data_IF_105657793276
#
_entry.id   IF_105657793276
#
_cell.length_a   1.000
_cell.length_b   1.000
_cell.length_c   1.000
_cell.angle_alpha   90.00
_cell.angle_beta   90.00
_cell.angle_gamma   90.00
#
_symmetry.space_group_name_H-M   'P 1'
#
loop_
_entity.id
_entity.type
_entity.pdbx_description
1 polymer ?
#
# COMPACT_ATOMS: atom_id res chain seq x y z
N UNK A 1 7.37 -18.33 -9.61
CA UNK A 1 6.49 -18.19 -8.39
C UNK A 1 5.22 -17.61 -8.61
N UNK A 2 4.41 -18.79 -8.43
CA UNK A 2 2.98 -18.75 -8.71
C UNK A 2 2.00 -17.83 -7.82
N UNK A 3 1.57 -16.68 -8.22
CA UNK A 3 0.73 -15.95 -7.91
C UNK A 3 -0.51 -16.59 -7.35
N UNK A 4 -0.91 -16.31 -6.44
CA UNK A 4 -2.03 -17.57 -5.73
C UNK A 4 -3.11 -17.12 -6.96
N UNK A 5 -3.89 -18.36 -7.15
CA UNK A 5 -4.53 -18.25 -8.01
C UNK A 5 -6.41 -17.68 -7.85
N UNK A 6 -6.34 -17.49 -6.50
CA UNK A 6 -7.68 -17.38 -5.70
C UNK A 6 -7.72 -15.83 -5.43
N UNK A 7 -8.55 -14.96 -5.96
CA UNK A 7 -8.65 -13.68 -5.24
C UNK A 7 -9.18 -13.34 -3.66
N UNK A 8 -8.81 -12.91 -3.01
CA UNK A 8 -9.36 -12.75 -1.34
C UNK A 8 -10.67 -12.35 -1.44
N UNK A 9 -11.57 -13.08 -0.19
CA UNK A 9 -12.65 -12.45 -0.30
C UNK A 9 -13.31 -11.28 -0.18
N UNK A 10 -14.34 -10.55 -0.47
CA UNK A 10 -14.77 -9.14 -1.03
C UNK A 10 -15.06 -8.67 0.59
N UNK A 11 -15.08 -6.88 0.70
CA UNK A 11 -14.77 -6.07 1.58
C UNK A 11 -16.36 -6.09 1.75
N UNK A 12 -17.43 -6.48 1.11
CA UNK A 12 -18.89 -6.19 0.98
C UNK A 12 -19.61 -6.73 2.98
N UNK A 13 -19.11 -7.77 3.13
CA UNK A 13 -19.66 -8.36 4.56
C UNK A 13 -19.51 -6.92 5.82
N UNK A 14 -18.14 -6.33 5.77
CA UNK A 14 -17.82 -5.45 6.64
C UNK A 14 -19.23 -3.82 6.20
N UNK A 15 -19.42 -3.47 5.10
CA UNK A 15 -19.75 -2.79 4.57
C UNK A 15 -21.85 -3.36 4.56
N UNK A 16 -21.75 -4.57 4.61
CA UNK A 16 -23.32 -4.83 4.99
C UNK A 16 -23.47 -4.53 6.71
N UNK A 17 -22.80 -5.15 7.33
CA UNK A 17 -22.82 -5.03 8.47
C UNK A 17 -22.58 -3.44 9.24
N UNK A 18 -22.47 -2.67 8.74
CA UNK A 18 -22.35 -1.02 8.54
C UNK A 18 -23.85 -0.82 8.66
N UNK A 19 -24.39 -1.21 7.72
CA UNK A 19 -25.52 -0.92 7.25
C UNK A 19 -26.57 -1.24 7.89
N UNK A 20 -26.59 -2.30 8.54
CA UNK A 20 -27.74 -3.48 9.62
C UNK A 20 -27.55 -2.52 10.96
N UNK A 21 -26.06 -2.54 11.58
CA UNK A 21 -25.93 -1.79 12.44
C UNK A 21 -26.37 0.01 12.88
N UNK A 22 -26.27 0.94 11.35
CA UNK A 22 -27.01 2.14 11.62
C UNK A 22 -28.20 2.42 11.07
N UNK A 23 -28.91 1.58 10.90
CA UNK A 23 -30.22 1.38 10.15
C UNK A 23 -30.49 2.21 9.24
N UNK A 24 -29.33 2.15 8.17
CA UNK A 24 -29.13 3.27 7.03
C UNK A 24 -30.34 2.08 5.93
N UNK A 25 -30.66 2.84 4.61
CA UNK A 25 -31.08 2.22 3.89
C UNK A 25 -30.54 1.82 3.00
N UNK A 26 -29.10 1.78 2.81
CA UNK A 26 -28.02 1.27 1.83
C UNK A 26 -26.31 1.96 2.54
N UNK A 27 -25.71 1.51 0.90
CA UNK A 27 -24.27 2.44 1.32
C UNK A 27 -24.29 2.90 -0.46
N UNK A 28 -23.33 3.67 -0.64
CA UNK A 28 -22.59 4.40 -1.88
C UNK A 28 -21.52 4.33 -2.25
N UNK A 29 -20.84 3.45 -3.05
CA UNK A 29 -18.99 4.28 -3.23
C UNK A 29 -19.21 4.66 -4.69
N UNK A 30 -18.50 5.86 -4.99
CA UNK A 30 -18.51 5.96 -6.41
C UNK A 30 -17.12 5.93 -6.72
N UNK A 31 -16.03 5.50 -7.88
CA UNK A 31 -15.07 5.59 -8.01
C UNK A 31 -14.99 5.59 -9.59
N UNK A 32 -14.05 6.45 -9.83
CA UNK A 32 -13.33 6.86 -11.63
C UNK A 32 -11.57 6.17 -11.41
N UNK A 33 -11.13 4.85 -12.23
CA UNK A 33 -10.24 3.67 -12.24
C UNK A 33 -10.14 2.85 -11.43
N UNK A 34 -8.71 2.24 -11.25
CA UNK A 34 -8.56 1.18 -10.66
C UNK A 34 -8.04 1.90 -8.75
N UNK A 35 -9.33 2.03 -7.68
CA UNK A 35 -8.92 2.70 -6.84
C UNK A 35 -8.98 1.55 -5.89
N UNK A 36 -8.14 1.62 -4.67
CA UNK A 36 -8.18 0.65 -3.48
C UNK A 36 -9.69 -0.05 -3.07
N UNK A 37 -10.67 1.66 -2.99
CA UNK A 37 -11.93 0.93 -2.44
C UNK A 37 -12.45 0.05 -3.48
N UNK A 38 -12.55 0.64 -4.74
CA UNK A 38 -13.15 -0.55 -5.68
C UNK A 38 -13.23 -1.57 -5.89
N UNK A 39 -11.47 -2.02 -5.74
CA UNK A 39 -10.84 -3.59 -5.70
C UNK A 39 -11.43 -4.08 -4.29
N UNK A 40 -11.52 -3.33 -3.07
CA UNK A 40 -11.76 -4.17 -1.83
C UNK A 40 -13.03 -4.38 -2.12
N UNK A 41 -13.80 -4.31 -2.77
CA UNK A 41 -15.20 -3.84 -2.94
C UNK A 41 -15.69 -5.68 -3.68
N UNK A 42 -15.16 -5.02 -4.85
CA UNK A 42 -15.22 -5.79 -6.12
C UNK A 42 -14.52 -7.05 -6.59
N UNK A 43 -12.90 -6.88 -5.72
CA UNK A 43 -11.55 -7.65 -6.60
C UNK A 43 -11.87 -7.40 -7.99
N UNK A 44 -11.96 -6.71 -8.31
CA UNK A 44 -11.65 -6.20 -9.95
C UNK A 44 -11.61 -4.62 -10.31
N UNK A 45 -10.62 -4.68 -11.04
CA UNK A 45 -9.49 -3.27 -11.11
C UNK A 45 -10.83 -2.24 -11.67
N UNK A 46 -11.62 -2.71 -12.79
CA UNK A 46 -12.85 -2.17 -13.45
C UNK A 46 -12.14 -0.90 -14.58
N UNK A 47 -12.85 -0.78 -15.17
CA UNK A 47 -12.77 0.65 -16.21
C UNK A 47 -11.93 1.76 -15.88
N UNK A 48 -10.99 2.76 -16.41
CA UNK A 48 -11.14 3.87 -16.62
C UNK A 48 -12.27 4.54 -16.74
N UNK A 49 -12.75 4.44 -16.09
CA UNK A 49 -14.25 5.32 -16.52
C UNK A 49 -15.43 5.40 -14.46
N UNK A 50 -15.61 6.15 -14.23
CA UNK A 50 -16.49 6.46 -13.13
C UNK A 50 -17.50 5.03 -13.08
N UNK A 51 -17.49 4.17 -11.83
CA UNK A 51 -18.10 3.33 -11.64
C UNK A 51 -18.95 3.01 -9.92
N UNK A 52 -19.96 2.45 -9.81
CA UNK A 52 -20.68 2.84 -8.51
C UNK A 52 -21.28 1.62 -7.79
N UNK A 53 -20.78 1.36 -6.69
CA UNK A 53 -21.29 0.30 -5.55
C UNK A 53 -21.67 0.49 -5.07
N UNK A 54 -23.07 -0.02 -5.25
CA UNK A 54 -24.45 -0.01 -4.01
C UNK A 54 -24.27 -1.29 -3.16
N UNK A 55 -24.85 -1.10 -1.68
CA UNK A 55 -25.12 -2.24 -0.73
C UNK A 55 -26.47 -2.00 -0.12
N UNK A 56 -27.51 -2.79 -0.61
CA UNK A 56 -28.98 -2.91 -0.07
C UNK A 56 -28.94 -3.33 1.28
N UNK A 57 -29.65 -3.54 2.35
CA UNK A 57 -29.54 -4.44 3.52
C UNK A 57 -30.96 -5.38 3.22
N UNK A 58 -30.82 -6.48 3.75
CA UNK A 58 -31.94 -7.75 3.71
C UNK A 58 -32.88 -6.90 4.03
N UNK A 59 -34.18 -7.81 3.02
CA UNK A 59 -34.96 -7.22 4.05
C UNK A 59 -35.78 -8.48 4.63
N UNK A 60 -37.04 -8.46 5.12
CA UNK A 60 -37.28 -9.69 6.30
C UNK A 60 -37.32 -11.77 5.39
N UNK A 61 -36.98 -10.98 4.41
CA UNK A 61 -36.50 -12.74 3.20
C UNK A 61 -35.92 -12.42 2.09
N UNK A 62 -35.19 -11.44 2.48
CA UNK A 62 -33.91 -11.30 1.11
C UNK A 62 -32.47 -11.49 2.18
N UNK A 63 -31.72 -11.49 0.93
CA UNK A 63 -30.29 -11.52 1.72
C UNK A 63 -29.59 -9.85 1.28
N UNK A 64 -28.67 -9.35 1.87
CA UNK A 64 -28.19 -7.92 1.47
C UNK A 64 -27.68 -8.46 0.25
N UNK A 65 -28.14 -7.44 -0.85
CA UNK A 65 -27.71 -7.07 -2.06
C UNK A 65 -26.42 -6.36 -2.57
N UNK A 66 -25.27 -6.65 -3.58
CA UNK A 66 -24.52 -5.32 -3.56
C UNK A 66 -24.61 -5.33 -5.55
N UNK A 67 -24.84 -3.94 -5.92
CA UNK A 67 -24.85 -3.88 -7.37
C UNK A 67 -23.85 -3.33 -7.49
N UNK A 68 -23.24 -3.76 -9.12
CA UNK A 68 -22.11 -3.06 -8.89
C UNK A 68 -22.46 -2.59 -10.41
N UNK A 69 -22.39 -0.68 -10.51
CA UNK A 69 -23.14 -0.11 -11.83
C UNK A 69 -21.62 0.45 -12.44
N UNK A 70 -21.75 -0.17 -13.65
CA UNK A 70 -20.87 0.27 -15.03
C UNK A 70 -21.26 0.85 -15.95
N UNK A 71 -20.22 0.91 -16.77
CA UNK A 71 -20.77 1.34 -18.13
C UNK A 71 -21.03 0.63 -19.12
N UNK A 72 -21.83 0.31 -19.90
CA UNK A 72 -22.61 -0.51 -20.63
C UNK A 72 -22.32 -1.23 -21.83
N UNK A 73 -21.28 -1.15 -21.68
CA UNK A 73 -19.45 -1.51 -22.84
C UNK A 73 -19.04 -2.38 -21.83
N UNK A 74 -18.91 -2.52 -20.52
CA UNK A 74 -17.78 -3.03 -20.12
C UNK A 74 -18.78 -4.20 -18.64
N UNK A 75 -19.89 -4.92 -19.37
CA UNK A 75 -20.41 -5.50 -18.27
C UNK A 75 -20.04 -6.74 -18.31
N UNK A 76 -19.49 -7.47 -19.03
CA UNK A 76 -18.56 -8.85 -19.41
C UNK A 76 -17.99 -8.72 -18.57
N UNK A 77 -16.94 -8.21 -18.01
CA UNK A 77 -15.68 -8.24 -17.51
C UNK A 77 -15.94 -8.50 -15.77
N UNK A 78 -17.02 -7.33 -15.63
CA UNK A 78 -17.79 -7.33 -13.91
C UNK A 78 -18.14 -8.47 -13.49
N UNK A 79 -18.87 -9.38 -14.62
CA UNK A 79 -19.12 -10.89 -14.33
C UNK A 79 -18.89 -11.68 -13.14
N UNK A 80 -17.04 -11.45 -13.21
CA UNK A 80 -16.51 -11.56 -12.09
C UNK A 80 -17.07 -11.84 -10.86
N UNK A 81 -17.61 -10.40 -10.62
CA UNK A 81 -18.35 -9.78 -9.60
C UNK A 81 -19.85 -10.70 -9.01
N UNK A 82 -20.00 -10.91 -9.60
CA UNK A 82 -21.33 -12.50 -9.31
C UNK A 82 -21.44 -13.49 -9.12
N UNK A 83 -20.17 -13.94 -8.86
CA UNK A 83 -19.56 -15.51 -8.61
C UNK A 83 -18.81 -15.38 -7.35
N UNK A 84 -19.20 -14.74 -6.45
CA UNK A 84 -18.66 -15.24 -5.55
C UNK A 84 -19.98 -15.50 -4.50
N UNK A 85 -19.86 -16.64 -3.88
CA UNK A 85 -21.10 -17.46 -2.70
C UNK A 85 -20.22 -17.10 -1.44
N UNK A 86 -20.21 -15.94 -1.17
CA UNK A 86 -20.59 -15.69 0.75
C UNK A 86 -21.88 -14.78 1.67
N UNK A 87 -23.30 -14.90 0.98
CA UNK A 87 -24.28 -15.36 1.54
C UNK A 87 -24.60 -13.27 1.11
N UNK A 88 -23.87 -12.73 -0.01
CA UNK A 88 -24.54 -11.54 -0.27
C UNK A 88 -24.92 -11.85 -1.65
N UNK A 89 -25.88 -11.53 -2.31
CA UNK A 89 -26.29 -11.41 -3.56
C UNK A 89 -25.64 -10.45 -4.46
N UNK A 90 -25.61 -10.44 -5.81
CA UNK A 90 -24.93 -9.67 -6.62
C UNK A 90 -24.99 -9.38 -7.66
N UNK A 91 -24.93 -8.34 -8.07
CA UNK A 91 -26.22 -7.95 -9.85
C UNK A 91 -24.57 -6.69 -10.50
N UNK A 92 -24.65 -7.19 -11.76
CA UNK A 92 -24.05 -6.00 -12.60
C UNK A 92 -24.94 -5.10 -12.80
N UNK A 93 -25.10 -3.78 -13.12
CA UNK A 93 -26.08 -3.18 -13.99
C UNK A 93 -25.33 -2.40 -15.21
N UNK A 94 -25.74 -2.09 -16.39
CA UNK A 94 -25.03 -1.34 -17.40
C UNK A 94 -25.66 -0.09 -17.15
N UNK A 95 -24.71 1.36 -17.50
CA UNK A 95 -25.22 2.78 -17.55
C UNK A 95 -25.13 3.04 -18.77
N UNK A 96 -26.21 3.82 -19.09
CA UNK A 96 -26.72 4.41 -20.37
C UNK A 96 -25.29 5.19 -20.16
N UNK A 97 -24.33 5.76 -21.63
CA UNK A 97 -23.00 7.11 -21.21
C UNK A 97 -23.96 8.08 -21.29
N UNK A 98 -25.41 8.30 -21.28
CA UNK A 98 -26.26 9.80 -21.55
C UNK A 98 -26.43 10.08 -19.99
N UNK A 99 -26.49 9.20 -19.04
CA UNK A 99 -26.60 8.73 -17.83
C UNK A 99 -25.48 9.37 -17.06
N UNK A 100 -25.21 10.35 -16.11
CA UNK A 100 -24.31 10.12 -15.11
C UNK A 100 -24.30 9.31 -14.17
N UNK A 101 -23.04 8.84 -12.95
CA UNK A 101 -22.75 7.51 -12.50
C UNK A 101 -23.52 8.03 -11.24
N UNK A 102 -23.68 9.22 -10.84
CA UNK A 102 -24.48 9.32 -9.75
C UNK A 102 -26.42 9.59 -10.15
N UNK A 103 -26.61 10.20 -11.04
CA UNK A 103 -28.09 10.07 -11.10
C UNK A 103 -28.76 8.52 -11.48
N UNK A 104 -27.63 7.69 -12.52
CA UNK A 104 -27.80 6.23 -12.82
C UNK A 104 -28.02 4.87 -11.01
N UNK A 105 -26.89 5.68 -10.04
CA UNK A 105 -26.57 5.35 -8.84
C UNK A 105 -28.21 5.33 -7.96
N UNK A 106 -28.34 6.60 -7.33
CA UNK A 106 -29.76 6.66 -7.25
C UNK A 106 -30.78 5.88 -7.87
N UNK A 107 -31.07 6.18 -9.12
CA UNK A 107 -31.88 5.71 -10.25
C UNK A 107 -32.39 3.37 -9.74
N UNK A 108 -31.16 3.17 -9.67
CA UNK A 108 -30.90 1.71 -9.09
C UNK A 108 -30.90 1.43 -7.86
N UNK A 109 -30.64 2.69 -6.96
CA UNK A 109 -30.47 2.29 -5.26
C UNK A 109 -32.27 2.54 -5.30
N UNK A 110 -32.84 3.49 -6.28
CA UNK A 110 -34.72 3.51 -5.72
C UNK A 110 -35.39 2.15 -5.90
N UNK A 111 -34.96 1.65 -7.71
CA UNK A 111 -35.38 0.55 -7.95
C UNK A 111 -35.51 -0.38 -7.07
N UNK A 112 -34.27 -0.84 -6.11
CA UNK A 112 -34.23 -1.85 -5.38
C UNK A 112 -34.69 -1.67 -4.00
N UNK A 113 -34.86 -0.34 -3.28
CA UNK A 113 -35.62 -0.06 -2.34
C UNK A 113 -37.09 -0.02 -2.58
N UNK A 114 -37.63 -0.32 -3.45
CA UNK A 114 -39.19 -0.36 -3.64
C UNK A 114 -40.39 1.01 -2.97
N UNK A 115 -40.93 0.84 -1.68
CA UNK A 115 -41.18 2.10 -1.18
C UNK A 115 -40.76 2.18 -0.22
N UNK A 116 -39.10 2.45 0.18
CA UNK A 116 -38.20 2.76 0.80
C UNK A 116 -37.65 4.03 -0.02
N UNK A 117 -37.75 3.83 -1.27
CA UNK A 117 -36.71 4.79 -2.19
C UNK A 117 -37.36 6.44 -1.74
N UNK A 118 -36.35 7.01 -2.45
CA UNK A 118 -36.18 8.80 -1.55
C UNK A 118 -36.61 9.27 -0.28
N UNK A 119 -35.99 8.47 0.48
CA UNK A 119 -36.14 8.06 2.43
C UNK A 119 -35.22 7.41 3.38
N UNK A 120 -34.38 8.44 3.88
CA UNK A 120 -33.86 7.73 5.39
C UNK A 120 -32.26 7.82 4.90
N UNK A 121 -31.47 7.27 5.75
CA UNK A 121 -30.24 7.36 5.45
C UNK A 121 -29.10 6.52 4.43
N UNK A 122 -28.34 7.00 3.92
CA UNK A 122 -27.32 6.45 2.68
C UNK A 122 -25.92 6.97 3.62
N UNK A 123 -25.70 5.49 3.97
CA UNK A 123 -23.59 5.92 4.19
C UNK A 123 -23.04 6.07 2.80
N UNK A 124 -21.91 6.91 3.27
CA UNK A 124 -21.05 7.47 1.25
C UNK A 124 -19.54 7.36 2.44
N UNK A 125 -18.90 7.25 1.36
CA UNK A 125 -17.30 7.79 1.80
C UNK A 125 -17.13 9.23 1.72
N UNK A 126 -16.13 9.78 2.56
CA UNK A 126 -16.07 11.30 2.45
C UNK A 126 -15.42 12.02 0.93
N UNK A 127 -14.99 11.22 0.24
CA UNK A 127 -14.69 11.80 -1.26
C UNK A 127 -15.61 11.49 -2.43
N UNK A 128 -16.87 11.10 -1.76
CA UNK A 128 -17.97 10.75 -2.60
C UNK A 128 -17.79 11.99 -3.16
N UNK A 129 -18.08 12.08 -5.30
CA UNK A 129 -18.23 13.09 -5.78
C UNK A 129 -19.68 13.94 -5.47
N UNK A 130 -18.95 15.11 -5.41
CA UNK A 130 -20.37 16.56 -4.95
C UNK A 130 -21.52 15.98 -5.85
N UNK A 131 -21.52 16.14 -7.23
CA UNK A 131 -22.71 15.78 -8.26
C UNK A 131 -23.31 14.78 -7.79
N UNK A 132 -22.92 13.74 -7.14
CA UNK A 132 -23.76 12.60 -6.78
C UNK A 132 -23.83 12.65 -5.60
N UNK A 133 -23.70 13.63 -4.39
CA UNK A 133 -24.12 13.71 -3.20
C UNK A 133 -25.46 14.21 -3.73
N UNK A 134 -25.40 15.35 -4.65
CA UNK A 134 -26.32 16.45 -5.08
C UNK A 134 -27.81 16.02 -5.83
N UNK A 135 -27.18 14.24 -6.72
CA UNK A 135 -28.66 13.42 -6.83
C UNK A 135 -29.00 13.08 -6.09
N UNK A 136 -28.31 12.31 -4.84
CA UNK A 136 -29.06 11.72 -3.59
C UNK A 136 -29.75 12.30 -3.02
N UNK A 137 -29.42 13.61 -2.48
CA UNK A 137 -30.16 14.29 -1.99
C UNK A 137 -31.32 15.04 -2.82
N UNK A 138 -31.49 15.53 -3.98
CA UNK A 138 -32.81 15.79 -4.34
C UNK A 138 -33.55 14.47 -4.71
N UNK A 139 -32.91 13.19 -4.84
CA UNK A 139 -33.71 11.89 -4.39
C UNK A 139 -34.19 11.37 -2.96
N UNK A 140 -34.11 12.70 -2.07
CA UNK A 140 -34.44 12.64 -0.77
C UNK A 140 -33.99 11.93 0.58
N UNK A 141 -32.88 11.54 0.24
CA UNK A 141 -32.03 10.72 0.61
C UNK A 141 -30.92 11.62 2.06
N UNK A 142 -30.85 11.24 3.32
CA UNK A 142 -29.94 11.90 4.01
C UNK A 142 -28.33 11.44 3.95
N UNK A 143 -27.54 11.88 3.43
CA UNK A 143 -25.98 11.58 3.57
C UNK A 143 -25.34 11.09 4.87
N UNK A 144 -24.87 10.35 5.27
CA UNK A 144 -23.98 9.83 6.29
C UNK A 144 -22.32 9.47 5.43
N UNK A 145 -21.75 10.39 6.84
CA UNK A 145 -20.48 10.17 6.10
C UNK A 145 -19.79 8.69 6.66
N UNK A 146 -19.21 7.93 5.90
CA UNK A 146 -18.52 6.45 7.06
C UNK A 146 -17.12 6.17 6.23
N UNK A 147 -16.40 5.44 7.41
CA UNK A 147 -14.97 5.33 6.83
C UNK A 147 -14.84 3.70 6.87
N UNK A 148 -15.97 2.83 6.49
CA UNK A 148 -16.24 1.53 6.72
C UNK A 148 -14.85 0.55 5.56
N UNK A 149 -14.68 0.82 4.74
CA UNK A 149 -14.57 0.43 3.77
C UNK A 149 -12.60 0.87 4.13
N UNK A 150 -12.39 2.15 4.24
CA UNK A 150 -11.13 1.88 4.67
C UNK A 150 -10.72 1.21 6.07
N UNK A 151 -11.74 1.18 6.80
CA UNK A 151 -11.61 0.36 8.12
C UNK A 151 -11.60 -0.83 8.18
N UNK A 152 -11.77 -1.26 7.19
CA UNK A 152 -12.44 -2.95 6.51
C UNK A 152 -10.88 -3.35 6.04
N UNK A 153 -10.32 -2.04 5.72
CA UNK A 153 -9.08 -2.65 4.89
C UNK A 153 -7.40 -2.91 5.60
N UNK A 154 -7.79 -2.52 7.04
CA UNK A 154 -6.80 -2.00 8.40
C UNK A 154 -6.07 -3.52 8.10
N UNK A 155 -7.61 -4.58 8.68
CA UNK A 155 -7.52 -5.99 9.21
C UNK A 155 -6.89 -7.34 7.66
N UNK A 156 -6.31 -7.32 7.63
CA UNK A 156 -5.77 -8.49 6.25
C UNK A 156 -6.44 -9.88 6.17
N UNK A 157 -6.92 -10.80 5.58
CA UNK A 157 -7.27 -11.87 5.51
C UNK A 157 -6.36 -12.55 5.07
N UNK A 158 -6.57 -14.18 5.32
CA UNK A 158 -5.06 -15.09 4.98
C UNK A 158 -4.62 -14.64 3.65
N UNK A 159 -6.01 -15.24 2.97
CA UNK A 159 -5.49 -14.62 1.44
C UNK A 159 -4.83 -13.48 0.89
N UNK A 160 -5.40 -12.04 1.36
CA UNK A 160 -4.93 -11.32 1.26
C UNK A 160 -3.60 -10.54 2.40
N UNK A 161 -2.84 -11.66 2.81
CA UNK A 161 -1.99 -11.67 3.19
C UNK A 161 -0.83 -12.32 2.07
N UNK A 162 -1.14 -13.70 1.67
CA UNK A 162 -0.74 -14.02 0.95
C UNK A 162 -0.06 -13.54 -0.44
N UNK A 163 -1.03 -12.44 -0.99
CA UNK A 163 -1.08 -11.41 -2.03
C UNK A 163 0.46 -10.44 -1.50
N UNK A 164 0.12 -9.73 0.30
CA UNK A 164 1.09 -9.03 -0.06
C UNK A 164 2.74 -9.67 0.18
N UNK A 165 2.62 -11.19 0.66
CA UNK A 165 3.77 -11.82 0.56
C UNK A 165 4.51 -12.26 -0.54
N UNK A 166 3.27 -12.18 -1.80
CA UNK A 166 3.85 -12.61 -2.80
C UNK A 166 4.69 -11.32 -3.90
N UNK A 167 3.52 -10.22 -3.33
CA UNK A 167 4.42 -8.86 -4.08
C UNK A 167 5.89 -8.76 -3.09
N UNK A 168 5.83 -8.68 -2.07
CA UNK A 168 6.90 -8.62 -1.50
C UNK A 168 8.06 -9.31 -1.68
N UNK A 169 7.41 -10.58 -1.85
CA UNK A 169 8.97 -11.51 -2.56
C UNK A 169 9.65 -11.09 -3.93
N UNK A 170 8.64 -10.33 -4.38
CA UNK A 170 8.34 -9.51 -5.85
C UNK A 170 9.50 -8.30 -5.83
N UNK A 171 9.64 -6.98 -4.70
CA UNK A 171 10.36 -6.27 -4.54
C UNK A 171 11.54 -6.60 -4.04
N UNK A 172 11.83 -8.22 -2.97
CA UNK A 172 13.19 -8.57 -2.89
C UNK A 172 13.87 -8.88 -4.51
N UNK A 173 13.58 -9.36 -5.63
CA UNK A 173 14.15 -10.37 -6.79
C UNK A 173 14.23 -9.09 -7.36
N UNK A 174 13.31 -7.78 -7.19
CA UNK A 174 13.68 -6.54 -7.91
C UNK A 174 14.95 -6.15 -7.26
N UNK A 175 15.01 -5.79 -5.71
CA UNK A 175 16.18 -5.23 -5.04
C UNK A 175 17.00 -6.17 -5.63
N UNK A 176 17.33 -7.66 -5.55
CA UNK A 176 18.32 -8.49 -5.66
C UNK A 176 19.13 -8.03 -7.36
N UNK A 177 18.13 -7.34 -8.00
CA UNK A 177 18.56 -6.86 -9.34
C UNK A 177 19.07 -5.87 -9.46
N UNK A 178 18.81 -4.89 -8.19
CA UNK A 178 19.89 -3.39 -7.91
C UNK A 178 21.17 -4.24 -7.66
N UNK A 179 21.18 -4.84 -6.66
CA UNK A 179 22.51 -5.36 -5.95
C UNK A 179 23.37 -6.39 -6.80
N UNK A 180 23.23 -6.66 -7.78
CA UNK A 180 23.59 -7.50 -8.92
C UNK A 180 24.21 -6.50 -9.55
N UNK A 181 23.44 -5.43 -10.19
CA UNK A 181 24.08 -4.47 -10.87
C UNK A 181 25.35 -3.44 -10.47
N UNK A 182 24.87 -3.07 -9.30
CA UNK A 182 26.14 -3.07 -8.10
C UNK A 182 27.30 -3.03 -8.16
N UNK A 183 27.03 -4.39 -7.77
CA UNK A 183 28.28 -5.73 -7.30
C UNK A 183 28.93 -5.79 -8.76
N UNK A 184 28.08 -5.54 -9.90
CA UNK A 184 29.19 -5.95 -11.42
C UNK A 184 29.75 -4.70 -11.64
N UNK A 185 29.38 -3.97 -11.48
CA UNK A 185 29.89 -2.27 -11.58
C UNK A 185 31.57 -1.79 -11.38
N UNK A 186 32.13 -1.59 -11.94
CA UNK A 186 33.50 -1.30 -12.24
C UNK A 186 33.31 0.29 -11.85
N UNK A 187 34.71 1.03 -10.90
CA UNK A 187 34.47 1.86 -10.87
C UNK A 187 36.32 2.74 -11.06
N UNK A 188 36.08 3.44 -12.10
CA UNK A 188 37.22 4.29 -12.36
C UNK A 188 37.08 5.72 -12.16
N UNK A 189 35.69 6.48 -12.49
CA UNK A 189 35.53 8.07 -11.99
C UNK A 189 34.14 8.15 -11.56
N UNK A 190 33.38 7.00 -11.45
CA UNK A 190 32.38 6.59 -10.72
C UNK A 190 31.79 5.54 -11.30
N UNK A 191 30.53 5.28 -10.90
CA UNK A 191 30.32 3.77 -11.24
C UNK A 191 29.85 3.59 -13.11
N UNK A 192 30.51 2.20 -13.52
CA UNK A 192 30.35 1.74 -14.51
C UNK A 192 29.68 0.52 -15.15
N UNK A 193 28.83 0.28 -15.32
CA UNK A 193 28.31 -1.16 -15.34
C UNK A 193 27.82 -0.87 -16.93
N UNK A 194 28.43 -2.67 -17.51
CA UNK A 194 28.63 -2.86 -18.64
C UNK A 194 29.30 -2.13 -19.56
N UNK A 195 30.47 -0.95 -19.16
CA UNK A 195 31.36 -0.04 -19.93
C UNK A 195 29.97 0.98 -20.09
N UNK A 196 29.57 1.04 -19.42
CA UNK A 196 28.50 2.77 -19.42
C UNK A 196 28.55 3.07 -18.39
N UNK A 197 28.37 4.29 -18.16
CA UNK A 197 27.81 5.00 -16.68
C UNK A 197 26.56 4.48 -16.43
N UNK A 198 26.70 4.11 -15.31
CA UNK A 198 25.77 3.88 -14.68
C UNK A 198 24.83 5.04 -13.44
N UNK A 199 23.91 5.11 -13.79
CA UNK A 199 23.24 6.63 -13.50
C UNK A 199 21.79 6.11 -12.67
N UNK A 200 20.95 7.23 -12.21
CA UNK A 200 19.94 6.89 -11.05
C UNK A 200 18.62 6.02 -12.09
N UNK A 201 18.73 6.71 -12.75
CA UNK A 201 17.48 6.64 -14.13
C UNK A 201 17.96 5.17 -14.83
N UNK A 202 18.90 4.34 -15.22
CA UNK A 202 19.58 3.52 -15.43
C UNK A 202 19.25 1.79 -14.65
N UNK A 203 20.25 2.61 -13.26
CA UNK A 203 19.89 1.40 -12.52
C UNK A 203 17.88 1.37 -12.34
N UNK A 204 17.29 2.31 -12.19
CA UNK A 204 15.97 2.27 -11.95
C UNK A 204 15.18 1.30 -13.05
N UNK A 205 15.81 1.55 -14.43
CA UNK A 205 15.22 0.46 -15.28
C UNK A 205 15.70 -1.06 -15.42
N UNK A 206 16.78 -1.33 -14.50
CA UNK A 206 17.11 -2.34 -14.64
C UNK A 206 16.35 -3.49 -13.69
N UNK A 207 16.01 -2.52 -12.41
CA UNK A 207 15.07 -2.93 -11.25
C UNK A 207 13.81 -2.86 -11.84
N UNK A 208 13.10 -1.97 -12.56
CA UNK A 208 11.38 -2.02 -13.58
C UNK A 208 11.21 -2.93 -14.24
N UNK A 209 12.86 -3.58 -15.04
CA UNK A 209 12.74 -4.66 -16.00
C UNK A 209 12.61 -5.89 -15.64
N UNK A 210 13.39 -5.82 -14.50
CA UNK A 210 13.00 -7.33 -13.50
C UNK A 210 11.28 -7.38 -13.10
N UNK A 211 10.74 -6.22 -12.23
CA UNK A 211 10.08 -6.18 -11.49
C UNK A 211 8.96 -6.86 -12.84
N UNK A 212 8.68 -5.64 -14.13
CA UNK A 212 8.07 -6.49 -15.28
C UNK A 212 8.03 -7.80 -15.49
N UNK A 213 9.31 -8.35 -15.86
CA UNK A 213 9.24 -9.84 -16.22
C UNK A 213 8.73 -10.85 -15.60
N UNK A 214 8.91 -10.51 -14.23
CA UNK A 214 8.02 -11.32 -13.08
C UNK A 214 6.27 -10.86 -12.71
N UNK A 215 5.73 -10.34 -13.87
CA UNK A 215 4.70 -9.97 -13.83
C UNK A 215 4.11 -9.01 -13.03
N UNK A 216 5.22 -8.05 -12.34
CA UNK A 216 4.57 -6.97 -11.15
C UNK A 216 5.04 -5.63 -11.79
N UNK A 217 3.77 -4.50 -11.88
CA UNK A 217 4.22 -3.22 -11.94
C UNK A 217 4.98 -2.44 -10.79
N UNK A 218 5.61 -1.50 -11.90
CA UNK A 218 6.63 -0.85 -10.67
C UNK A 218 5.78 0.44 -10.19
N UNK A 219 4.23 0.59 -10.88
CA UNK A 219 3.64 1.86 -10.33
C UNK A 219 4.39 3.22 -10.05
N UNK A 220 5.36 3.29 -10.47
CA UNK A 220 6.00 4.37 -10.42
C UNK A 220 6.65 4.59 -8.71
N UNK A 221 6.69 3.50 -8.35
CA UNK A 221 7.16 3.41 -7.04
C UNK A 221 8.42 2.71 -6.84
N UNK A 222 9.62 3.08 -7.91
CA UNK A 222 10.90 2.48 -7.69
C UNK A 222 11.75 3.97 -7.15
N UNK A 223 11.35 4.31 -6.16
CA UNK A 223 12.57 5.47 -5.87
C UNK A 223 13.85 5.23 -5.67
N UNK A 224 15.11 6.04 -6.23
CA UNK A 224 16.03 5.80 -5.56
C UNK A 224 16.88 7.24 -5.40
N UNK A 225 17.66 7.30 -3.90
CA UNK A 225 17.65 8.94 -3.62
C UNK A 225 19.18 8.09 -3.68
N UNK A 226 20.78 9.37 -4.20
CA UNK A 226 21.84 9.01 -3.87
C UNK A 226 22.29 10.91 -2.68
N UNK A 227 23.39 10.59 -2.78
CA UNK A 227 23.72 12.22 -2.15
C UNK A 227 23.74 13.55 -2.95
N UNK A 228 23.34 14.14 -2.72
CA UNK A 228 23.67 15.54 -3.86
C UNK A 228 23.67 15.20 -4.81
N UNK A 229 23.09 14.11 -5.97
CA UNK A 229 23.03 13.72 -7.20
C UNK A 229 21.76 14.04 -8.25
N UNK A 230 21.33 14.66 -9.05
CA UNK A 230 20.52 14.74 -10.07
C UNK A 230 20.38 13.17 -11.13
N UNK A 231 19.02 12.82 -10.59
CA UNK A 231 19.11 11.35 -11.76
C UNK A 231 19.48 10.52 -13.16
N UNK A 232 20.57 12.15 -13.89
CA UNK A 232 21.09 12.05 -14.92
C UNK A 232 22.48 11.83 -14.45
N UNK A 233 23.07 12.35 -13.42
CA UNK A 233 24.73 11.92 -13.07
C UNK A 233 24.70 10.18 -12.53
N UNK A 234 25.93 9.98 -13.47
CA UNK A 234 26.83 8.89 -12.29
C UNK A 234 27.10 8.60 -11.29
N UNK A 235 26.54 7.73 -10.80
CA UNK A 235 26.47 6.91 -8.92
C UNK A 235 28.04 7.11 -8.82
N UNK A 236 28.53 7.55 -7.23
CA UNK A 236 29.75 7.69 -7.43
C UNK A 236 29.74 5.98 -6.37
N UNK A 237 31.41 5.94 -5.73
CA UNK A 237 32.06 4.92 -5.14
C UNK A 237 31.90 5.80 -3.65
N UNK A 238 31.26 4.56 -3.02
CA UNK A 238 31.43 5.05 -1.01
C UNK A 238 30.71 5.98 -0.93
N UNK A 239 29.17 6.45 -1.63
CA UNK A 239 28.30 7.18 -1.51
C UNK A 239 26.95 6.47 -1.27
N UNK A 240 25.92 6.95 0.02
CA UNK A 240 25.07 6.23 0.62
C UNK A 240 23.93 6.36 -0.60
N UNK A 241 23.43 5.24 -1.65
CA UNK A 241 22.14 4.62 -2.25
C UNK A 241 20.96 3.96 -1.76
N UNK A 242 20.16 4.47 -1.35
CA UNK A 242 18.81 4.33 -0.97
C UNK A 242 17.99 3.77 -1.99
N UNK A 243 17.66 3.01 -1.82
CA UNK A 243 16.52 2.31 -2.71
C UNK A 243 15.39 1.99 -2.25
N UNK A 244 14.14 2.27 -2.58
CA UNK A 244 13.13 2.32 -2.18
C UNK A 244 12.18 1.71 -3.09
N UNK A 245 11.14 0.48 -2.70
CA UNK A 245 10.85 -0.20 -3.60
C UNK A 245 9.27 -0.39 -3.09
N UNK A 246 7.93 0.01 -3.72
CA UNK A 246 6.66 -0.05 -3.56
C UNK A 246 5.62 -0.54 -4.79
N UNK A 247 6.35 -1.96 -5.65
CA UNK A 247 5.81 -2.47 -6.71
C UNK A 247 4.30 -2.63 -6.21
N UNK A 248 3.41 -2.71 -7.53
CA UNK A 248 1.98 -3.60 -7.07
C UNK A 248 1.65 -4.97 -7.84
N UNK A 249 1.00 -5.81 -7.16
CA UNK A 249 1.25 -6.77 -7.58
C UNK A 249 -0.44 -6.78 -8.45
N UNK A 250 -0.74 -8.14 -9.29
CA UNK A 250 -1.90 -8.44 -10.38
C UNK A 250 -3.01 -8.32 -9.43
N UNK A 251 -3.41 -8.30 -7.77
CA UNK A 251 -4.43 -8.20 -6.85
C UNK A 251 -4.51 -6.68 -6.59
N UNK A 252 -3.66 -6.14 -7.17
CA UNK A 252 -3.46 -4.65 -6.92
C UNK A 252 -3.09 -4.34 -5.33
N UNK A 253 -1.98 -5.27 -4.50
CA UNK A 253 -1.53 -5.07 -3.15
C UNK A 253 0.14 -4.70 -3.52
N UNK A 254 0.48 -4.17 -2.67
CA UNK A 254 1.22 -3.41 -2.65
C UNK A 254 2.99 -4.37 -1.96
N UNK A 255 3.99 -4.11 -2.35
CA UNK A 255 5.15 -4.17 -1.32
C UNK A 255 5.67 -3.03 -0.83
N UNK A 256 6.48 -2.83 0.49
CA UNK A 256 7.28 -1.99 0.50
C UNK A 256 8.98 -2.29 1.15
N UNK A 257 9.60 -2.51 0.11
CA UNK A 257 11.22 -2.61 0.95
C UNK A 257 11.66 -1.51 0.39
N UNK A 258 13.12 -1.43 1.50
CA UNK A 258 14.29 -0.03 1.73
C UNK A 258 15.38 -0.68 1.66
N UNK A 259 16.31 -0.23 1.02
CA UNK A 259 17.90 -0.57 1.40
C UNK A 259 18.67 0.05 0.93
N UNK A 260 19.78 0.56 1.35
CA UNK A 260 21.03 1.60 1.52
C UNK A 260 21.74 0.45 1.23
N UNK A 261 22.87 0.82 -0.05
CA UNK A 261 24.00 0.06 -0.53
C UNK A 261 25.03 1.27 -0.96
N UNK A 262 25.95 0.98 -0.69
CA UNK A 262 27.51 2.07 -0.78
C UNK A 262 28.55 0.78 -1.76
N UNK A 263 28.76 0.98 -2.30
CA UNK A 263 29.69 0.50 -3.39
C UNK A 263 31.72 0.96 -2.84
N UNK A 264 31.85 -0.33 -2.52
CA UNK A 264 33.28 0.26 -1.81
C UNK A 264 33.36 0.73 -0.66
N UNK A 265 32.67 0.57 0.40
CA UNK A 265 32.35 1.30 1.54
C UNK A 265 33.28 1.40 2.51
N UNK A 266 34.18 2.33 2.79
CA UNK A 266 35.00 2.72 3.84
C UNK A 266 34.84 2.18 5.18
N UNK A 267 33.29 1.89 5.89
CA UNK A 267 33.38 1.09 7.21
C UNK A 267 33.03 2.16 8.24
N UNK A 268 32.85 3.85 7.77
CA UNK A 268 32.70 5.07 8.87
C UNK A 268 31.28 5.31 9.54
N UNK A 269 31.11 6.36 8.99
CA UNK A 269 29.42 6.36 9.69
C UNK A 269 28.01 5.61 8.71
N UNK A 270 28.39 5.47 7.86
CA UNK A 270 27.58 4.41 7.06
C UNK A 270 27.18 3.05 7.63
N UNK A 271 28.75 2.38 8.07
CA UNK A 271 28.51 0.99 8.50
C UNK A 271 27.62 1.38 10.42
N UNK A 272 27.85 2.39 11.24
CA UNK A 272 27.17 2.91 12.21
C UNK A 272 25.79 2.95 11.87
N UNK A 273 25.79 4.06 10.83
CA UNK A 273 24.35 4.19 10.95
C UNK A 273 23.52 3.37 10.26
N UNK A 274 23.98 1.80 9.35
CA UNK A 274 23.28 0.98 8.99
C UNK A 274 23.31 -0.52 10.44
N UNK A 275 24.05 0.03 11.24
CA UNK A 275 23.77 -1.12 12.59
C UNK A 275 23.14 -0.60 13.30
N UNK A 276 23.25 0.50 13.44
CA UNK A 276 21.83 1.23 14.15
C UNK A 276 20.41 1.29 13.79
N UNK A 277 20.24 1.60 12.56
CA UNK A 277 18.90 1.33 11.47
C UNK A 277 18.22 -0.13 11.67
N UNK A 278 19.57 -1.26 11.92
CA UNK A 278 19.29 -2.81 12.15
C UNK A 278 18.34 -3.15 13.63
N UNK A 279 19.17 -2.10 14.41
CA UNK A 279 19.21 -2.48 15.87
C UNK A 279 17.70 -1.92 16.04
N UNK A 280 17.10 -0.84 15.35
CA UNK A 280 15.71 0.15 15.46
C UNK A 280 14.85 -0.61 15.29
N UNK A 281 14.97 -1.43 13.84
CA UNK A 281 14.39 -2.43 13.08
C UNK A 281 14.00 -3.59 14.08
N UNK A 282 14.95 -4.12 14.86
CA UNK A 282 15.08 -5.27 15.92
C UNK A 282 14.24 -4.49 16.99
N UNK A 283 14.24 -3.20 17.51
CA UNK A 283 13.32 -3.26 18.65
C UNK A 283 11.76 -2.77 18.49
N UNK A 284 11.59 -2.18 16.94
CA UNK A 284 10.26 -2.06 16.16
C UNK A 284 9.11 -3.82 17.09
N UNK A 285 10.16 -4.87 16.35
CA UNK A 285 9.08 -6.18 16.45
C UNK A 285 9.02 -6.62 17.26
N UNK A 286 9.67 -6.02 19.15
CA UNK A 286 9.18 -6.57 20.25
C UNK A 286 8.31 -5.86 20.14
N UNK A 287 7.89 -4.68 19.43
CA UNK A 287 6.60 -4.03 19.86
C UNK A 287 5.32 -4.07 18.94
N UNK A 288 5.67 -5.34 18.20
CA UNK A 288 4.41 -4.98 17.28
C UNK A 288 3.31 -6.37 17.63
N UNK A 289 2.19 -5.48 18.47
CA UNK A 289 1.60 -6.88 19.03
C UNK A 289 0.51 -5.57 19.05
N UNK A 290 -0.98 -6.19 19.05
CA UNK A 290 -2.60 -5.93 19.00
C UNK A 290 -2.48 -5.07 20.35
N UNK A 291 -3.10 -3.95 20.09
CA UNK A 291 -3.16 -3.06 21.06
C UNK A 291 -2.55 -1.49 21.01
N UNK A 292 -1.61 -2.07 20.42
CA UNK A 292 -0.23 -0.86 20.99
C UNK A 292 0.26 0.13 19.74
N UNK A 293 0.47 1.33 20.18
CA UNK A 293 0.08 2.34 19.19
C UNK A 293 1.08 2.40 18.27
N UNK A 294 0.99 2.76 16.76
CA UNK A 294 1.90 3.26 16.06
C UNK A 294 3.38 4.28 16.15
N UNK A 295 2.90 4.91 16.64
CA UNK A 295 3.52 6.16 17.38
C UNK A 295 4.97 5.96 18.45
N UNK A 296 4.19 4.89 19.33
CA UNK A 296 4.76 3.89 20.51
C UNK A 296 5.98 3.11 19.31
N UNK A 297 5.58 2.59 18.42
CA UNK A 297 6.86 1.18 17.52
C UNK A 297 7.73 2.61 16.90
N UNK A 298 7.52 3.50 16.39
CA UNK A 298 8.71 4.45 15.47
C UNK A 298 9.31 5.21 16.82
N UNK A 299 8.73 5.47 17.94
CA UNK A 299 9.03 6.24 19.43
C UNK A 299 10.68 5.06 19.88
N UNK A 300 9.91 3.91 19.84
CA UNK A 300 11.28 2.79 20.09
C UNK A 300 11.98 2.80 19.29
N UNK A 301 12.12 2.49 17.93
CA UNK A 301 12.97 2.54 16.77
C UNK A 301 13.75 3.98 16.64
N UNK A 302 13.30 5.06 17.58
CA UNK A 302 14.38 6.65 17.29
C UNK A 302 15.06 6.37 18.43
N UNK A 303 14.64 5.94 19.51
CA UNK A 303 15.04 6.00 20.78
C UNK A 303 16.34 4.62 20.89
N UNK A 304 16.26 3.73 20.04
CA UNK A 304 17.23 2.61 19.84
C UNK A 304 18.64 3.48 19.21
N UNK A 305 18.12 3.83 18.27
CA UNK A 305 18.97 5.06 17.01
C UNK A 305 19.53 5.63 18.07
N UNK A 306 18.80 6.33 18.82
CA UNK A 306 19.80 7.60 19.90
C UNK A 306 21.13 7.11 20.37
N UNK A 307 20.31 5.27 21.02
CA UNK A 307 21.48 4.72 21.72
C UNK A 307 22.71 4.55 20.88
N UNK A 308 22.80 4.71 19.52
CA UNK A 308 24.06 4.60 18.75
C UNK A 308 24.45 6.11 18.73
N UNK A 309 24.18 6.98 19.43
CA UNK A 309 25.01 8.43 19.09
C UNK A 309 24.04 9.79 18.33
N UNK A 310 23.16 9.19 17.66
CA UNK A 310 22.39 9.84 16.80
C UNK A 310 21.32 10.75 17.37
N UNK A 311 21.16 12.02 16.79
CA UNK A 311 20.02 12.59 17.32
C UNK A 311 18.88 12.47 17.20
N UNK A 312 17.95 12.33 18.33
CA UNK A 312 16.43 11.40 18.32
C UNK A 312 15.35 12.88 18.42
N UNK A 313 15.79 14.18 18.70
CA UNK A 313 14.39 15.22 18.37
C UNK A 313 15.51 15.90 16.55
N UNK A 314 14.26 16.61 16.25
CA UNK A 314 14.36 17.48 15.19
C UNK A 314 14.77 18.35 15.97
N UNK A 315 16.02 19.23 16.18
CA UNK A 315 16.49 20.04 16.62
C UNK A 315 16.56 21.09 15.63
N UNK A 316 16.26 22.63 15.63
CA UNK A 316 15.79 23.50 14.84
C UNK A 316 16.91 23.78 13.72
N UNK A 317 16.51 24.16 12.33
CA UNK A 317 17.46 23.97 11.50
C UNK A 317 18.90 24.58 11.68
N UNK A 318 19.47 24.56 12.87
CA UNK A 318 21.05 25.05 12.41
C UNK A 318 21.61 23.54 13.21
N UNK A 319 21.59 22.58 13.52
CA UNK A 319 22.40 21.42 13.62
C UNK A 319 22.70 20.63 12.43
N UNK A 320 23.54 20.51 11.90
CA UNK A 320 23.76 19.54 10.80
C UNK A 320 24.34 18.14 11.56
N UNK A 321 23.70 17.67 12.60
CA UNK A 321 24.11 16.36 13.29
C UNK A 321 23.04 15.30 12.78
N UNK A 322 23.78 13.64 12.18
CA UNK A 322 22.69 12.83 11.68
C UNK A 322 22.00 12.23 12.81
N UNK A 323 20.90 12.32 12.33
CA UNK A 323 19.38 12.24 13.19
C UNK A 323 18.73 10.96 12.98
N UNK A 324 18.02 10.20 13.80
CA UNK A 324 17.17 9.18 13.91
C UNK A 324 16.01 9.28 12.91
N UNK A 325 15.58 8.29 12.29
CA UNK A 325 14.27 8.66 11.00
C UNK A 325 13.31 7.21 11.68
N UNK A 326 12.44 7.04 11.74
CA UNK A 326 11.37 6.19 11.91
C UNK A 326 10.30 6.09 10.94
N UNK A 327 9.61 5.34 10.39
CA UNK A 327 8.33 5.15 9.66
C UNK A 327 7.42 3.39 9.65
N UNK A 328 6.10 4.09 10.50
CA UNK A 328 5.19 3.02 10.66
C UNK A 328 4.24 3.15 10.02
N UNK A 329 3.77 2.24 8.98
CA UNK A 329 1.96 2.67 8.61
C UNK A 329 1.39 1.68 8.28
N UNK A 330 0.39 1.04 7.70
CA UNK A 330 -0.24 0.24 6.71
C UNK A 330 -0.07 0.21 5.43
N UNK A 331 0.15 -1.32 5.46
CA UNK A 331 0.14 -1.39 3.60
C UNK A 331 -0.87 -2.36 3.01
N UNK A 332 -1.38 -2.04 2.07
CA UNK A 332 -2.47 -3.24 1.45
C UNK A 332 -2.38 -3.13 -0.16
N UNK A 333 -3.54 -2.49 -0.34
CA UNK A 333 -4.37 -1.69 -1.97
C UNK A 333 -3.70 -0.41 -2.39
N UNK A 334 -3.35 0.16 -1.37
CA UNK A 334 -2.20 1.29 -0.99
C UNK A 334 -1.01 1.43 -0.51
N UNK A 335 0.03 2.01 -0.91
CA UNK A 335 1.24 1.92 -0.54
C UNK A 335 1.25 2.76 1.01
N UNK A 336 -0.03 3.04 1.06
CA UNK A 336 0.15 3.73 2.46
C UNK A 336 -1.81 3.86 3.41
N UNK A 337 -2.18 3.08 4.19
CA UNK A 337 -2.82 2.64 4.95
C UNK A 337 -2.81 2.95 6.24
N UNK A 338 -4.04 2.85 7.16
CA UNK A 338 -4.33 2.81 8.39
C UNK A 338 -3.50 1.10 8.71
N UNK A 339 -2.67 1.49 10.12
CA UNK A 339 -2.67 2.40 10.94
C UNK A 339 -1.69 3.26 10.52
N UNK A 340 -1.62 4.53 11.00
CA UNK A 340 -0.92 5.53 10.89
C UNK A 340 -0.27 6.13 12.09
N UNK A 341 1.21 7.23 12.12
CA UNK A 341 1.11 7.86 13.43
C UNK A 341 -0.33 9.07 13.53
N UNK A 342 -0.29 9.96 12.03
CA UNK A 342 -1.06 10.87 12.36
C UNK A 342 -2.71 10.69 12.88
N UNK A 343 -3.36 9.64 13.01
CA UNK A 343 -4.22 9.25 13.39
C UNK A 343 -4.29 8.35 14.80
N UNK A 344 -4.52 8.30 15.83
CA UNK A 344 -4.58 7.55 17.00
C UNK A 344 -4.99 6.25 16.46
N UNK A 345 -4.42 5.26 16.20
CA UNK A 345 -4.06 3.94 15.72
C UNK A 345 -3.49 2.85 16.15
N UNK A 346 -4.07 2.01 17.17
CA UNK A 346 -3.87 0.72 17.42
C UNK A 346 -3.38 0.13 16.27
N UNK A 347 -2.42 -1.04 16.43
CA UNK A 347 -2.08 -2.37 15.98
C UNK A 347 -3.33 -2.93 16.22
N UNK A 348 -3.88 -3.74 15.11
CA UNK A 348 -4.68 -4.82 15.25
C UNK A 348 -4.35 -6.33 14.45
N UNK A 349 -4.73 -7.25 14.60
CA UNK A 349 -4.79 -8.91 14.34
C UNK A 349 -5.24 -8.48 12.92
N UNK A 350 -4.32 -9.10 12.10
CA UNK A 350 -4.42 -8.81 10.89
C UNK A 350 -3.59 -7.98 10.24
N UNK A 351 -2.95 -6.56 11.17
CA UNK A 351 -3.02 -5.39 10.07
C UNK A 351 -1.08 -5.91 9.62
N UNK A 352 -1.39 -5.75 8.32
CA UNK A 352 0.14 -5.25 7.46
C UNK A 352 0.99 -3.74 7.64
N UNK A 353 2.23 -3.97 8.35
CA UNK A 353 2.82 -3.02 8.61
C UNK A 353 3.97 -2.30 7.39
N UNK A 354 4.63 -1.76 6.78
CA UNK A 354 5.84 -1.04 6.51
C UNK A 354 6.56 -0.65 7.92
N UNK A 355 7.65 -0.72 7.78
CA UNK A 355 8.10 -0.51 9.40
C UNK A 355 9.68 0.32 8.26
N UNK A 356 10.06 0.96 8.76
CA UNK A 356 11.39 1.53 8.34
C UNK A 356 11.95 2.17 9.39
N UNK A 357 13.60 2.09 9.33
CA UNK A 357 14.46 2.30 10.32
C UNK A 357 15.15 3.00 9.59
N UNK A 358 15.97 4.47 9.94
CA UNK A 358 17.15 4.71 9.29
C UNK A 358 18.07 6.17 10.10
N UNK A 359 18.90 6.48 9.47
CA UNK A 359 19.56 7.75 9.41
C UNK A 359 19.77 8.77 8.86
N UNK A 360 19.49 9.90 8.79
CA UNK A 360 19.76 10.97 7.86
C UNK A 360 20.75 12.05 8.08
N UNK A 361 21.63 12.32 7.19
CA UNK A 361 23.04 13.56 7.94
C UNK A 361 22.71 14.31 6.19
N UNK A 362 22.67 15.17 6.34
CA UNK A 362 22.83 16.25 5.17
C UNK A 362 24.18 16.44 4.69
N UNK A 363 25.42 15.87 4.77
CA UNK A 363 26.53 15.95 4.12
C UNK A 363 27.20 14.41 3.86
N UNK A 364 26.49 13.83 4.60
CA UNK A 364 27.01 11.55 4.38
C UNK A 364 25.87 11.51 3.42
N UNK A 365 24.63 12.01 3.55
CA UNK A 365 23.06 11.19 2.66
C UNK A 365 22.67 10.39 3.80
N UNK A 366 21.69 9.42 3.25
CA UNK A 366 21.19 8.43 4.13
C UNK A 366 20.97 6.90 4.43
N UNK A 367 20.86 6.83 5.39
CA UNK A 367 20.76 4.99 5.96
C UNK A 367 19.50 4.57 5.96
N UNK A 368 18.51 3.90 5.33
CA UNK A 368 17.37 3.22 5.62
C UNK A 368 17.30 1.92 5.19
N UNK A 369 16.69 1.39 6.27
CA UNK A 369 16.09 0.09 6.24
C UNK A 369 14.34 -0.17 6.03
N UNK A 370 13.84 -0.89 5.77
CA UNK A 370 12.37 -0.98 5.78
C UNK A 370 11.74 -2.27 5.19
N UNK A 371 10.88 -3.07 5.68
CA UNK A 371 10.20 -3.44 5.02
C UNK A 371 8.45 -4.10 5.57
N UNK A 372 7.74 -5.17 5.16
CA UNK A 372 6.94 -5.47 5.98
C UNK A 372 6.55 -6.34 6.90
N UNK A 373 6.11 -6.17 8.16
CA UNK A 373 5.47 -7.38 8.84
C UNK A 373 3.32 -7.58 8.92
N UNK A 374 3.27 -8.96 8.86
CA UNK A 374 2.55 -9.01 9.37
C UNK A 374 2.02 -9.44 11.11
N UNK A 375 0.99 -8.50 11.72
CA UNK A 375 0.68 -9.05 13.01
C UNK A 375 -0.79 -10.11 13.17
N UNK A 376 -0.33 -10.83 14.00
CA UNK A 376 -0.90 -11.64 14.20
C UNK A 376 -1.98 -11.59 15.31
N UNK A 377 -2.82 -12.15 16.20
CA UNK A 377 -2.97 -12.78 17.41
C UNK A 377 -1.95 -12.79 18.52
N UNK A 378 -1.15 -13.37 18.12
CA UNK A 378 -0.09 -14.06 19.32
C UNK A 378 1.38 -14.05 18.92
N UNK A 379 2.06 -13.57 17.70
CA UNK A 379 2.87 -12.83 17.00
C UNK A 379 3.00 -11.69 15.63
N UNK A 380 4.63 -11.84 16.07
CA UNK A 380 4.31 -10.68 14.47
C UNK A 380 5.52 -11.50 13.29
N UNK A 381 4.74 -11.66 12.07
CA UNK A 381 5.99 -12.15 10.97
C UNK A 381 5.96 -11.37 10.18
N UNK A 382 8.02 -11.07 9.52
CA UNK A 382 8.40 -10.76 8.51
C UNK A 382 7.74 -11.15 7.19
N UNK A 383 7.24 -10.47 6.26
CA UNK A 383 6.37 -11.22 5.28
C UNK A 383 7.89 -12.11 4.12
N UNK A 384 8.71 -11.68 4.06
CA UNK A 384 10.18 -11.81 3.34
C UNK A 384 11.28 -11.64 4.01
N UNK A 385 12.05 -12.26 3.65
CA UNK A 385 13.41 -12.42 4.48
C UNK A 385 14.54 -11.65 2.78
N UNK A 386 14.38 -10.47 3.55
CA UNK A 386 15.83 -9.94 2.87
C UNK A 386 17.23 -9.65 3.45
N UNK A 387 18.41 -9.79 2.57
CA UNK A 387 19.63 -9.22 3.74
C UNK A 387 19.84 -8.01 3.45
N UNK A 388 20.37 -7.69 4.76
CA UNK A 388 20.63 -5.97 5.62
C UNK A 388 21.79 -5.28 4.78
N UNK A 389 22.76 -6.66 4.52
CA UNK A 389 24.59 -5.79 3.82
C UNK A 389 24.21 -4.50 2.86
N UNK A 390 25.16 -3.14 3.84
CA UNK A 390 25.41 -2.59 3.24
C UNK A 390 26.08 -2.23 1.97
N UNK A 391 27.22 -3.53 2.23
CA UNK A 391 28.18 -3.86 0.67
C UNK A 391 27.40 -4.60 -0.21
N UNK A 392 27.14 -4.01 -1.94
CA UNK A 392 26.37 -5.34 -2.48
C UNK A 392 27.36 -6.29 -2.89
N UNK A 393 26.65 -7.28 -2.68
CA UNK A 393 27.43 -8.55 -3.00
C UNK A 393 27.01 -9.51 -4.17
N UNK A 394 27.97 -10.33 -4.97
CA UNK A 394 27.42 -11.07 -6.29
C UNK A 394 26.85 -12.31 -5.72
N UNK A 395 25.26 -12.44 -5.07
CA UNK A 395 25.24 -13.22 -4.94
C UNK A 395 23.99 -14.04 -5.61
N UNK A 396 24.75 -14.92 -6.52
CA UNK A 396 23.50 -15.74 -7.14
C UNK A 396 22.55 -15.93 -6.77
N UNK A 397 21.66 -15.67 -7.43
CA UNK A 397 19.66 -16.04 -6.99
C UNK A 397 19.85 -17.24 -7.86
N UNK A 398 19.82 -18.14 -6.31
CA UNK A 398 19.72 -19.95 -6.42
C UNK A 398 17.98 -19.85 -6.23
#
# INVERSE_FOLDING_TARGET
MTVPADSPESGLAAVCSAVDKTGAVGFLQVDRGDTPSRRYLTRYPGPDRETAILVVPASDTDRPQAIYCVPSDVTAPAERFERVDDGIDREVVGRHPSITVGQHACEVLAAHLGERAGSGRLLVPRDLPHDTALFCQQAGYELQSTGVVRAGRTSKTDAERDCLQAVQQAAIDGMARAEAVLAASNHDSGLLFEGRPLTVERLRREINTKLASIGVSPADNTQISASAIESTDQLQVGEPLCIHLAPRGPHGYHAHLTRTFVVDSDGGWERRAAVAAEAGLRAATRQLEPGVDVSAVEGEIVAEIGAYGFAVAAEPETNSRPRATATVHGVGLSTHERPTPATTSTIRAGSVLAIEAGVVDSMEGTIQLGALWAVTPDSNIRLAASSSSLTPTNSDPT
#
